data_IF_190446358422
#
_entry.id   IF_190446358422
#
_cell.length_a   1.000
_cell.length_b   1.000
_cell.length_c   1.000
_cell.angle_alpha   90.00
_cell.angle_beta   90.00
_cell.angle_gamma   90.00
#
_symmetry.space_group_name_H-M   'P 1'
#
loop_
_entity.id
_entity.type
_entity.pdbx_description
1 polymer ?
#
# COMPACT_ATOMS: atom_id res chain seq x y z
N UNK A 1 -12.76 -21.80 12.39
CA UNK A 1 -11.56 -21.10 12.47
C UNK A 1 -11.43 -20.44 10.97
N UNK A 2 -10.56 -19.37 11.74
CA UNK A 2 -10.12 -18.45 10.11
C UNK A 2 -9.03 -18.73 9.84
N UNK A 3 -8.23 -18.74 8.51
CA UNK A 3 -7.11 -19.03 7.89
C UNK A 3 -6.09 -18.02 8.77
N UNK A 4 -5.22 -18.48 8.23
CA UNK A 4 -3.63 -17.00 8.31
C UNK A 4 -3.90 -16.41 7.25
N UNK A 5 -4.12 -16.95 5.74
CA UNK A 5 -4.56 -15.98 5.01
C UNK A 5 -5.67 -14.82 5.50
N UNK A 6 -6.35 -15.26 5.93
CA UNK A 6 -7.37 -14.93 5.67
C UNK A 6 -7.26 -13.57 6.78
N UNK A 7 -6.42 -13.81 8.29
CA UNK A 7 -6.09 -12.98 9.74
C UNK A 7 -5.36 -12.05 8.81
N UNK A 8 -4.27 -12.46 7.80
CA UNK A 8 -3.68 -11.31 7.45
C UNK A 8 -4.10 -10.09 6.57
N UNK A 9 -5.00 -10.45 6.11
CA UNK A 9 -5.72 -9.64 4.64
C UNK A 9 -6.63 -8.85 5.63
N UNK A 10 -7.14 -9.38 6.68
CA UNK A 10 -8.11 -8.59 7.31
C UNK A 10 -7.25 -7.70 8.04
N UNK A 11 -6.59 -8.05 8.70
CA UNK A 11 -5.35 -7.11 9.12
C UNK A 11 -5.10 -5.47 8.43
N UNK A 12 -4.45 -6.13 6.90
CA UNK A 12 -4.48 -4.98 5.89
C UNK A 12 -5.60 -4.26 5.74
N UNK A 13 -6.68 -4.95 5.38
CA UNK A 13 -7.85 -3.92 5.55
C UNK A 13 -8.33 -2.79 6.64
N UNK A 14 -8.19 -3.74 7.64
CA UNK A 14 -7.93 -2.94 8.89
C UNK A 14 -7.71 -1.48 8.90
N UNK A 15 -6.16 -1.92 9.05
CA UNK A 15 -5.00 -0.90 8.80
C UNK A 15 -5.66 0.43 7.73
N UNK A 16 -6.11 -0.34 6.51
CA UNK A 16 -6.16 0.33 5.63
C UNK A 16 -7.22 1.79 5.41
N UNK A 17 -8.18 1.12 6.62
CA UNK A 17 -9.52 1.94 6.94
C UNK A 17 -8.99 2.64 8.11
N UNK A 18 -8.26 2.44 8.80
CA UNK A 18 -8.02 3.29 10.51
C UNK A 18 -7.22 4.46 9.55
N UNK A 19 -6.28 4.37 8.58
CA UNK A 19 -5.43 5.69 8.07
C UNK A 19 -6.25 6.39 7.38
N UNK A 20 -7.43 5.82 6.64
CA UNK A 20 -8.13 6.68 5.56
C UNK A 20 -9.44 7.61 6.52
N UNK A 21 -9.26 6.97 8.09
CA UNK A 21 -10.63 7.65 9.27
C UNK A 21 -9.75 8.74 9.15
N UNK A 22 -8.26 8.87 9.88
CA UNK A 22 -7.45 9.62 10.63
C UNK A 22 -6.96 10.70 9.32
N UNK A 23 -7.48 10.55 7.94
CA UNK A 23 -6.81 11.04 7.25
C UNK A 23 -8.07 12.17 6.62
N UNK A 24 -8.95 11.54 6.96
CA UNK A 24 -10.62 12.15 7.03
C UNK A 24 -10.71 13.25 7.97
N UNK A 25 -10.58 12.79 9.31
CA UNK A 25 -10.81 13.46 10.54
C UNK A 25 -9.45 15.04 10.58
N UNK A 26 -8.55 14.61 9.95
CA UNK A 26 -7.67 16.00 9.59
C UNK A 26 -8.26 17.13 8.50
N UNK A 27 -7.94 16.28 7.32
CA UNK A 27 -9.17 16.77 6.17
C UNK A 27 -9.90 17.65 6.67
N UNK A 28 -11.34 17.12 7.38
CA UNK A 28 -12.49 18.09 8.00
C UNK A 28 -12.49 19.13 9.32
N UNK A 29 -11.10 18.86 9.89
CA UNK A 29 -10.78 19.84 10.43
C UNK A 29 -9.64 21.39 9.74
N UNK A 30 -9.53 20.55 9.01
CA UNK A 30 -8.62 21.94 7.98
C UNK A 30 -7.38 21.95 9.01
N UNK A 31 -6.71 21.23 9.50
CA UNK A 31 -5.80 20.89 10.05
C UNK A 31 -4.21 21.30 9.17
N UNK A 32 -3.51 21.67 9.02
CA UNK A 32 -2.13 21.63 8.58
C UNK A 32 -1.24 20.71 8.78
N UNK A 33 -1.35 19.43 8.43
CA UNK A 33 -0.64 17.43 8.37
C UNK A 33 0.65 17.99 8.11
N UNK A 34 1.62 17.42 8.48
CA UNK A 34 2.99 17.60 7.82
C UNK A 34 3.88 16.36 8.24
N UNK A 35 3.43 15.48 8.07
CA UNK A 35 3.76 13.81 8.41
C UNK A 35 5.28 13.73 8.12
N UNK A 36 6.22 14.65 6.68
CA UNK A 36 7.26 14.09 5.84
C UNK A 36 7.42 15.72 4.77
N UNK A 37 7.16 16.44 5.71
CA UNK A 37 7.67 17.85 5.45
C UNK A 37 7.15 18.32 4.06
N UNK A 38 6.47 19.59 4.20
CA UNK A 38 5.42 20.58 3.31
C UNK A 38 4.32 19.09 2.66
N UNK A 39 3.79 18.03 3.00
CA UNK A 39 2.86 17.49 2.78
C UNK A 39 1.64 17.77 3.38
N UNK A 40 0.72 18.35 2.30
CA UNK A 40 -0.79 18.25 2.15
C UNK A 40 -1.11 16.56 2.82
N UNK A 41 -2.43 16.65 3.40
CA UNK A 41 -3.31 15.47 3.71
C UNK A 41 -3.56 14.66 2.09
N UNK A 42 -4.05 15.54 1.30
CA UNK A 42 -4.34 14.64 -0.19
C UNK A 42 -2.49 14.19 -0.92
N UNK A 43 -1.81 14.81 -0.54
CA UNK A 43 -0.33 14.21 -0.85
C UNK A 43 -0.20 13.05 -0.07
N UNK A 44 -0.28 13.52 1.47
CA UNK A 44 -0.62 11.53 2.10
C UNK A 44 -0.98 10.57 1.05
N UNK A 45 -2.62 10.76 1.15
CA UNK A 45 -3.36 9.93 0.35
C UNK A 45 -3.12 9.16 -1.11
N UNK A 46 -2.36 10.74 -1.86
CA UNK A 46 -1.50 10.31 -2.96
C UNK A 46 -0.44 9.34 -2.85
N UNK A 47 0.04 9.49 -2.32
CA UNK A 47 1.69 8.46 -1.77
C UNK A 47 0.84 6.76 -1.49
N UNK A 48 -0.16 7.09 -0.10
CA UNK A 48 -0.87 5.41 -0.06
C UNK A 48 -1.33 4.86 -1.57
N UNK A 49 -1.95 5.74 -2.19
CA UNK A 49 -2.44 4.98 -3.48
C UNK A 49 -1.52 4.81 -4.52
N UNK A 50 -0.44 5.53 -4.48
CA UNK A 50 0.75 5.36 -5.27
C UNK A 50 1.39 3.75 -5.66
N UNK A 51 1.49 3.62 -3.84
CA UNK A 51 2.16 2.25 -3.52
C UNK A 51 1.44 1.45 -3.31
N UNK A 52 -0.07 0.99 -3.49
CA UNK A 52 -1.08 0.55 -3.28
C UNK A 52 -1.29 0.16 -4.75
N UNK A 53 -1.20 1.11 -5.70
CA UNK A 53 -1.21 0.20 -7.27
C UNK A 53 0.08 0.09 -7.91
N UNK A 54 1.16 0.40 -7.24
CA UNK A 54 2.30 -0.34 -7.29
C UNK A 54 2.48 -1.80 -7.20
N UNK A 55 2.16 -1.84 -5.93
CA UNK A 55 2.42 -2.96 -5.62
C UNK A 55 1.77 -4.30 -5.89
N UNK A 56 0.67 -3.81 -6.63
CA UNK A 56 -0.71 -4.77 -7.56
C UNK A 56 -0.27 -4.89 -8.58
N UNK A 57 0.49 -3.78 -9.36
CA UNK A 57 0.48 -4.04 -10.90
C UNK A 57 2.23 -5.35 -10.67
N UNK A 58 3.45 -4.85 -9.84
CA UNK A 58 4.61 -5.65 -9.32
C UNK A 58 3.50 -7.03 -8.72
N UNK A 59 2.68 -7.52 -8.62
CA UNK A 59 2.56 -8.62 -8.13
C UNK A 59 1.60 -9.39 -9.39
N UNK A 60 1.52 -8.35 -10.39
CA UNK A 60 0.66 -9.14 -11.96
C UNK A 60 1.90 -9.44 -12.20
N UNK A 61 3.11 -8.78 -12.35
CA UNK A 61 4.29 -8.88 -13.41
C UNK A 61 5.14 -10.39 -12.75
N UNK A 62 4.89 -10.16 -11.07
CA UNK A 62 5.78 -11.12 -9.94
C UNK A 62 5.28 -12.71 -11.07
N UNK A 63 3.89 -12.31 -10.93
CA UNK A 63 2.82 -13.82 -10.91
C UNK A 63 3.35 -14.36 -12.94
N UNK A 64 3.37 -13.40 -13.68
CA UNK A 64 3.90 -13.40 -15.45
C UNK A 64 5.10 -13.85 -15.28
N UNK A 65 6.09 -13.13 -14.63
CA UNK A 65 7.65 -13.32 -15.03
C UNK A 65 8.37 -14.14 -14.25
N UNK A 66 7.68 -14.42 -12.97
CA UNK A 66 8.68 -15.05 -12.04
C UNK A 66 9.67 -13.57 -10.69
N UNK A 67 9.47 -12.46 -11.74
CA UNK A 67 10.15 -11.13 -10.64
C UNK A 67 9.29 -10.40 -10.79
N UNK A 68 9.67 -8.74 -9.90
CA UNK A 68 8.97 -8.09 -9.78
C UNK A 68 10.51 -6.78 -10.33
N UNK A 69 10.28 -5.95 -11.50
CA UNK A 69 11.04 -5.18 -11.90
C UNK A 69 11.02 -3.44 -11.56
N UNK A 70 11.93 -3.45 -10.77
CA UNK A 70 12.03 -2.33 -9.54
C UNK A 70 12.93 -1.28 -10.34
N UNK A 71 13.22 -1.72 -11.45
CA UNK A 71 14.40 -0.27 -12.54
C UNK A 71 13.06 0.87 -13.08
N UNK A 72 11.97 0.66 -12.62
CA UNK A 72 11.18 1.72 -12.73
C UNK A 72 11.39 3.21 -12.25
N UNK A 73 12.00 3.20 -10.87
CA UNK A 73 12.07 4.06 -10.08
C UNK A 73 13.49 3.87 -9.79
N UNK A 74 14.13 5.16 -9.72
CA UNK A 74 15.28 5.97 -9.65
C UNK A 74 15.93 5.89 -7.66
N UNK A 75 14.88 6.42 -7.52
CA UNK A 75 14.76 6.62 -5.70
C UNK A 75 13.44 6.57 -5.11
N UNK A 76 13.06 6.06 -4.23
CA UNK A 76 12.08 6.27 -3.54
C UNK A 76 11.32 7.65 -3.62
N UNK A 77 12.44 8.60 -3.14
CA UNK A 77 11.67 9.99 -3.04
C UNK A 77 11.34 10.39 -4.53
N UNK A 78 11.98 10.03 -5.89
CA UNK A 78 11.50 10.58 -7.26
C UNK A 78 10.39 9.69 -6.96
N UNK A 79 9.75 8.93 -6.83
CA UNK A 79 8.90 8.24 -7.13
C UNK A 79 7.91 8.46 -6.11
N UNK A 80 7.93 9.23 -4.88
CA UNK A 80 7.08 9.58 -3.97
C UNK A 80 6.70 11.20 -4.21
N UNK A 81 6.96 11.55 -5.52
CA UNK A 81 7.44 13.15 -6.19
C UNK A 81 6.15 12.71 -7.04
N UNK A 82 6.24 11.65 -7.80
CA UNK A 82 6.07 11.31 -9.16
C UNK A 82 4.65 10.71 -8.96
N UNK A 83 4.04 10.33 -7.84
CA UNK A 83 2.68 9.72 -7.53
C UNK A 83 2.19 10.76 -7.06
N UNK A 84 2.60 11.65 -6.26
CA UNK A 84 1.77 13.09 -5.53
C UNK A 84 1.43 13.59 -7.12
N UNK A 85 2.59 14.11 -7.95
CA UNK A 85 2.35 14.82 -9.50
C UNK A 85 1.21 14.36 -10.45
N UNK A 86 1.09 13.17 -10.49
CA UNK A 86 0.04 12.50 -11.13
C UNK A 86 -1.14 12.46 -10.79
N UNK A 87 -1.73 12.45 -9.42
CA UNK A 87 -2.60 13.00 -8.75
C UNK A 87 -3.16 14.51 -8.68
N UNK A 88 -2.48 15.44 -8.88
CA UNK A 88 -2.84 17.15 -8.50
C UNK A 88 -4.30 16.90 -9.15
N UNK A 89 -4.94 16.61 -9.96
CA UNK A 89 -6.15 16.58 -10.48
C UNK A 89 -6.98 16.17 -10.36
N UNK A 90 -7.14 14.56 -9.37
CA UNK A 90 -8.22 13.65 -8.51
C UNK A 90 -8.88 14.31 -7.95
N UNK A 91 -9.86 13.97 -7.31
CA UNK A 91 -10.77 13.95 -6.02
C UNK A 91 -10.13 13.31 -5.18
N UNK A 92 -10.66 13.36 -3.44
CA UNK A 92 -10.35 12.50 -2.61
C UNK A 92 -10.65 11.33 -2.86
N UNK A 93 -11.55 11.33 -3.22
CA UNK A 93 -12.42 10.21 -3.70
C UNK A 93 -12.55 9.13 -4.59
N UNK A 94 -11.66 9.23 -5.81
CA UNK A 94 -10.94 9.02 -6.99
C UNK A 94 -9.78 8.41 -6.34
N UNK A 95 -8.93 8.78 -5.53
CA UNK A 95 -7.97 8.34 -4.82
C UNK A 95 -8.58 7.33 -3.89
N UNK A 96 -9.38 7.10 -3.08
CA UNK A 96 -9.35 6.55 -2.29
C UNK A 96 -10.44 5.11 -2.83
N UNK A 97 -10.55 5.46 -3.85
CA UNK A 97 -11.42 4.19 -4.70
C UNK A 97 -10.25 3.48 -5.68
N UNK A 98 -9.24 4.61 -5.82
CA UNK A 98 -7.85 4.10 -6.30
C UNK A 98 -6.83 2.56 -5.36
N UNK A 99 -6.88 3.21 -4.40
CA UNK A 99 -6.43 2.38 -2.47
C UNK A 99 -7.20 1.02 -2.93
N UNK A 100 -9.18 1.15 -3.06
CA UNK A 100 -9.48 0.30 -2.41
C UNK A 100 -9.88 -0.96 -3.76
N UNK A 101 -9.36 -0.86 -5.14
CA UNK A 101 -9.41 -1.14 -5.98
C UNK A 101 -7.71 -1.96 -6.49
N UNK A 102 -6.75 -1.70 -6.05
CA UNK A 102 -5.63 -2.05 -6.03
C UNK A 102 -5.26 -2.85 -4.80
N UNK A 103 -6.23 -2.35 -3.56
CA UNK A 103 -5.77 -3.88 -2.70
C UNK A 103 -7.02 -4.60 -2.65
N UNK A 104 -8.06 -4.89 -3.27
CA UNK A 104 -9.03 -5.75 -3.06
C UNK A 104 -8.69 -6.52 -4.68
N UNK A 105 -8.09 -6.16 -5.71
CA UNK A 105 -6.71 -6.80 -6.84
C UNK A 105 -5.95 -7.92 -6.57
N UNK A 106 -5.20 -6.91 -5.53
CA UNK A 106 -3.94 -7.71 -5.03
C UNK A 106 -4.12 -8.75 -4.04
N UNK A 107 -5.30 -8.17 -2.73
CA UNK A 107 -5.66 -9.57 -2.07
C UNK A 107 -6.30 -10.77 -2.92
N UNK A 108 -7.39 -10.39 -4.29
CA UNK A 108 -7.51 -11.53 -5.09
C UNK A 108 -6.29 -12.17 -5.72
N UNK A 109 -5.55 -11.36 -6.16
CA UNK A 109 -4.40 -12.27 -6.63
C UNK A 109 -3.67 -13.45 -5.72
N UNK A 110 -3.44 -12.75 -4.34
CA UNK A 110 -2.85 -13.44 -3.28
C UNK A 110 -4.00 -14.86 -2.71
N UNK A 111 -4.94 -14.53 -3.14
CA UNK A 111 -6.30 -15.45 -2.78
C UNK A 111 -6.16 -16.80 -3.50
N UNK A 112 -5.18 -16.86 -4.70
CA UNK A 112 -5.25 -17.61 -5.85
C UNK A 112 -4.34 -18.51 -5.64
N UNK A 113 -3.34 -18.00 -4.44
CA UNK A 113 -2.28 -18.90 -4.50
C UNK A 113 -2.33 -19.78 -2.88
N UNK A 114 -1.65 -20.85 -2.96
CA UNK A 114 -1.34 -21.79 -1.98
C UNK A 114 -1.65 -21.40 -0.77
N UNK A 115 -1.15 -21.32 0.58
CA UNK A 115 -0.78 -21.20 2.14
C UNK A 115 1.01 -21.09 2.16
N UNK A 116 1.24 -22.13 1.47
CA UNK A 116 2.64 -22.49 0.84
C UNK A 116 3.31 -21.37 0.37
N UNK A 117 2.66 -20.73 -0.95
CA UNK A 117 3.14 -19.94 -1.82
C UNK A 117 3.14 -18.79 -1.15
N UNK A 118 2.42 -18.01 0.25
CA UNK A 118 2.14 -17.14 0.74
C UNK A 118 3.11 -17.00 1.77
N UNK A 119 3.96 -17.98 2.65
CA UNK A 119 4.13 -18.33 3.83
C UNK A 119 5.26 -18.77 4.04
N UNK A 120 5.93 -19.87 2.96
CA UNK A 120 6.84 -20.24 3.07
C UNK A 120 7.69 -20.58 1.52
N UNK A 121 7.17 -20.40 0.71
CA UNK A 121 7.80 -20.14 -0.87
C UNK A 121 8.82 -19.14 -0.84
N UNK A 122 9.90 -19.42 -1.31
CA UNK A 122 11.00 -17.80 -1.49
C UNK A 122 10.88 -18.04 -3.37
N UNK A 123 9.98 -18.63 -4.05
CA UNK A 123 9.94 -18.33 -5.32
C UNK A 123 9.53 -16.87 -6.10
N UNK A 124 8.78 -16.63 -4.90
CA UNK A 124 8.43 -14.81 -5.58
C UNK A 124 9.35 -14.65 -4.01
N UNK A 125 10.24 -13.48 -4.52
CA UNK A 125 11.28 -12.81 -3.57
C UNK A 125 11.41 -11.57 -4.22
N UNK A 126 11.84 -10.60 -3.04
CA UNK A 126 13.06 -9.63 -3.45
C UNK A 126 14.30 -9.31 -2.54
N UNK A 127 14.39 -8.41 -2.68
CA UNK A 127 15.96 -7.72 -1.91
C UNK A 127 15.02 -7.04 -0.57
N UNK A 128 13.72 -6.76 -0.94
CA UNK A 128 13.10 -5.82 0.38
C UNK A 128 12.21 -7.16 1.47
N UNK A 129 11.74 -8.47 1.01
CA UNK A 129 11.05 -9.30 1.49
C UNK A 129 11.36 -10.30 0.94
N UNK A 130 11.25 -11.63 1.77
CA UNK A 130 12.07 -13.23 1.16
C UNK A 130 10.41 -13.73 1.18
N UNK A 131 9.29 -13.59 1.62
CA UNK A 131 8.31 -14.26 1.34
C UNK A 131 7.06 -13.21 1.25
N UNK A 132 5.97 -13.68 0.39
CA UNK A 132 4.70 -12.73 0.03
C UNK A 132 4.30 -12.50 1.30
N UNK A 133 4.10 -13.18 2.48
CA UNK A 133 3.56 -12.84 3.62
C UNK A 133 4.13 -11.17 4.41
N UNK A 134 5.71 -11.54 4.30
CA UNK A 134 6.62 -10.25 4.38
C UNK A 134 6.00 -8.80 3.82
N UNK A 135 6.11 -9.36 2.68
CA UNK A 135 5.66 -8.10 1.60
C UNK A 135 4.34 -7.43 2.03
N UNK A 136 3.03 -8.33 2.78
CA UNK A 136 1.68 -7.70 2.79
C UNK A 136 2.31 -7.03 4.69
N UNK A 137 3.19 -7.79 5.19
CA UNK A 137 3.63 -7.18 6.41
C UNK A 137 4.29 -5.88 6.25
N UNK A 138 5.24 -5.83 5.09
CA UNK A 138 5.89 -4.40 4.93
C UNK A 138 4.88 -3.41 4.67
N UNK A 139 3.07 -3.78 3.59
CA UNK A 139 2.54 -3.56 3.55
C UNK A 139 1.22 -2.46 4.61
N UNK A 140 1.54 -3.31 5.68
CA UNK A 140 0.67 -3.22 6.99
C UNK A 140 1.60 -2.30 7.69
N UNK A 141 2.98 -2.21 8.07
CA UNK A 141 3.42 -1.62 8.62
C UNK A 141 3.78 -0.52 7.86
N UNK A 142 3.45 -0.30 6.72
CA UNK A 142 3.40 1.50 6.01
C UNK A 142 2.34 1.90 6.35
N UNK A 143 1.36 1.27 6.18
CA UNK A 143 0.09 2.44 6.99
C UNK A 143 0.13 2.21 8.27
N UNK A 144 0.10 1.42 9.12
CA UNK A 144 0.48 1.54 10.52
C UNK A 144 1.17 2.85 11.05
N UNK A 145 2.64 2.56 10.25
CA UNK A 145 3.89 4.17 10.58
C UNK A 145 3.42 5.32 10.02
N UNK A 146 2.90 5.62 9.39
CA UNK A 146 1.70 6.68 9.13
C UNK A 146 0.65 7.02 9.69
N UNK A 147 -0.13 6.12 9.92
CA UNK A 147 -0.97 6.26 11.28
C UNK A 147 -0.38 6.77 12.31
N UNK A 148 0.37 5.94 13.20
CA UNK A 148 1.50 6.55 14.10
C UNK A 148 1.61 7.63 14.11
N UNK A 149 2.32 8.67 12.72
CA UNK A 149 2.87 9.90 12.83
C UNK A 149 1.42 10.44 12.31
N UNK A 150 0.14 10.10 12.59
CA UNK A 150 -1.03 11.30 12.64
C UNK A 150 -1.28 11.57 13.58
N UNK A 151 -1.14 10.50 14.54
CA UNK A 151 -1.28 10.55 16.16
C UNK A 151 -0.53 11.21 16.79
N UNK A 152 0.64 11.33 16.71
CA UNK A 152 1.56 11.96 17.56
C UNK A 152 1.82 13.25 17.67
#
# INVERSE_FOLDING_TARGET
MSSRKHDLFQRLRNEWLNILQLLNEIKNQKKEYDPIGNWTTFDMLSHLAGWAVWRMNAMKELLDTGQTDYSHFSTTDKFNADIVANRVNHTWEQIVQEVRNADDEWISLLNSLGEEDIFVSTHFRSPAWETLADWVQLALDHYTIHARKINS
#
